data_IF_616944578287
#
_entry.id   IF_616944578287
#
_cell.length_a   1.000
_cell.length_b   1.000
_cell.length_c   1.000
_cell.angle_alpha   90.00
_cell.angle_beta   90.00
_cell.angle_gamma   90.00
#
_symmetry.space_group_name_H-M   'P 1'
#
loop_
_entity.id
_entity.type
_entity.pdbx_description
1 polymer ?
#
# COMPACT_ATOMS: atom_id res chain seq x y z
N UNK A 1 -7.10 -33.97 22.03
CA UNK A 1 -6.01 -33.19 22.12
C UNK A 1 -4.89 -33.53 21.64
N UNK A 2 -4.73 -32.71 20.18
CA UNK A 2 -3.86 -32.77 19.32
C UNK A 2 -2.87 -31.35 19.68
N UNK A 3 -2.08 -31.89 20.54
CA UNK A 3 -0.39 -30.91 20.65
C UNK A 3 -0.32 -29.90 18.81
N UNK A 4 -0.45 -29.31 18.20
CA UNK A 4 0.01 -28.47 17.42
C UNK A 4 1.01 -28.02 18.12
N UNK A 5 2.08 -28.45 18.04
CA UNK A 5 2.98 -27.78 19.09
C UNK A 5 3.51 -26.46 17.33
N UNK A 6 3.07 -25.36 17.99
CA UNK A 6 3.37 -24.12 17.15
C UNK A 6 4.62 -23.99 16.91
N UNK A 7 5.70 -24.06 16.00
CA UNK A 7 7.16 -23.88 15.82
C UNK A 7 6.64 -21.53 16.23
N UNK A 8 7.62 -21.70 17.50
CA UNK A 8 7.27 -20.86 17.72
C UNK A 8 8.20 -19.34 17.66
N UNK A 9 8.12 -18.40 16.88
CA UNK A 9 9.23 -17.37 16.27
C UNK A 9 10.35 -17.25 17.12
N UNK A 10 11.47 -17.51 16.24
CA UNK A 10 12.80 -17.35 17.13
C UNK A 10 13.09 -15.67 17.46
N UNK A 11 13.54 -15.34 18.08
CA UNK A 11 14.06 -14.08 18.36
C UNK A 11 15.52 -13.80 18.75
N UNK A 12 16.53 -13.34 17.95
CA UNK A 12 17.51 -12.63 18.32
C UNK A 12 17.63 -11.35 18.81
N UNK A 13 17.82 -11.04 19.72
CA UNK A 13 18.17 -9.76 20.51
C UNK A 13 19.41 -9.22 20.07
N UNK A 14 18.78 -7.51 19.52
CA UNK A 14 19.92 -6.45 19.28
C UNK A 14 20.97 -6.50 21.06
N UNK A 15 22.29 -5.80 20.42
CA UNK A 15 22.87 -5.59 22.14
C UNK A 15 22.29 -4.58 22.25
N UNK A 16 22.12 -3.18 21.42
CA UNK A 16 22.18 -1.72 21.32
C UNK A 16 21.50 -1.33 20.49
N UNK A 17 20.42 -0.25 20.82
CA UNK A 17 19.06 0.17 19.72
C UNK A 17 19.47 1.10 19.13
N UNK A 18 19.89 1.80 17.47
CA UNK A 18 19.77 2.10 16.81
C UNK A 18 19.25 3.67 16.75
N UNK A 19 17.74 3.88 17.61
CA UNK A 19 16.82 4.38 17.35
C UNK A 19 17.22 6.19 18.35
N UNK A 20 18.23 6.21 19.02
CA UNK A 20 19.11 7.55 18.83
C UNK A 20 19.88 8.35 18.19
N UNK A 21 19.49 7.52 16.71
CA UNK A 21 20.76 7.98 15.38
C UNK A 21 19.46 8.40 14.50
N UNK A 22 18.39 8.59 14.87
CA UNK A 22 16.75 8.61 13.69
C UNK A 22 16.49 10.36 14.46
N UNK A 23 16.62 11.36 13.74
CA UNK A 23 15.64 12.13 13.66
C UNK A 23 13.85 12.09 13.47
N UNK A 24 13.36 12.00 14.29
CA UNK A 24 11.83 11.30 13.93
C UNK A 24 11.13 13.36 13.84
N UNK A 25 11.80 14.29 13.72
CA UNK A 25 11.13 14.86 12.95
C UNK A 25 11.59 15.52 12.09
N UNK A 26 12.34 14.80 10.82
CA UNK A 26 12.70 15.22 9.83
C UNK A 26 12.75 13.42 8.61
N UNK A 27 11.70 13.16 8.70
CA UNK A 27 11.75 11.54 8.47
C UNK A 27 11.50 11.56 6.68
N UNK A 28 12.47 11.05 5.68
CA UNK A 28 11.87 10.53 4.65
C UNK A 28 11.09 9.35 4.81
N UNK A 29 10.19 9.19 4.42
CA UNK A 29 9.47 8.08 4.24
C UNK A 29 10.21 6.77 3.40
N UNK A 30 10.49 5.80 4.00
CA UNK A 30 10.81 4.43 3.89
C UNK A 30 12.52 4.57 3.97
N UNK A 31 13.25 5.19 4.25
CA UNK A 31 14.89 5.63 4.31
C UNK A 31 15.07 5.28 5.34
N UNK A 32 14.63 5.35 6.37
CA UNK A 32 15.01 4.72 7.94
C UNK A 32 14.52 3.39 8.22
N UNK A 33 15.09 2.34 8.91
CA UNK A 33 14.52 1.12 9.36
C UNK A 33 14.97 0.91 11.01
N UNK A 34 13.68 0.49 11.38
CA UNK A 34 13.90 0.30 13.09
C UNK A 34 15.15 -1.27 13.02
N UNK A 35 14.80 -1.33 14.34
CA UNK A 35 16.06 -2.05 14.87
C UNK A 35 15.93 -3.90 14.58
N UNK A 36 14.98 -4.19 14.49
CA UNK A 36 14.47 -5.66 13.65
C UNK A 36 14.09 -6.14 12.56
N UNK A 37 14.07 -7.33 12.34
CA UNK A 37 13.26 -7.93 10.35
C UNK A 37 12.68 -8.82 11.05
N UNK A 38 11.85 -9.56 10.35
CA UNK A 38 11.72 -10.87 10.46
C UNK A 38 11.94 -11.79 9.09
N UNK A 39 12.47 -12.79 9.21
CA UNK A 39 12.33 -13.34 8.22
C UNK A 39 11.77 -14.86 8.30
N UNK A 40 11.71 -15.51 7.32
CA UNK A 40 11.07 -17.14 7.17
C UNK A 40 11.43 -17.44 5.88
N UNK A 41 12.20 -18.72 5.73
CA UNK A 41 12.61 -19.78 4.23
C UNK A 41 11.52 -20.21 3.88
N UNK A 42 10.79 -20.56 2.56
CA UNK A 42 10.40 -21.55 2.14
C UNK A 42 11.57 -22.86 1.70
N UNK A 43 11.53 -23.89 1.60
CA UNK A 43 11.92 -24.82 0.83
C UNK A 43 11.40 -26.14 1.11
N UNK A 44 11.25 -26.81 0.22
CA UNK A 44 11.14 -28.38 -0.26
C UNK A 44 9.28 -28.39 0.20
N UNK A 45 8.77 -27.33 -0.03
CA UNK A 45 7.56 -27.58 0.36
C UNK A 45 6.63 -27.05 1.00
N UNK A 46 7.69 -26.82 2.34
CA UNK A 46 7.30 -25.90 3.57
C UNK A 46 7.66 -24.19 4.14
N UNK A 47 7.54 -23.59 5.06
CA UNK A 47 7.52 -22.19 5.45
C UNK A 47 8.40 -23.23 6.45
N UNK A 48 9.71 -22.40 7.24
CA UNK A 48 10.29 -22.95 8.08
C UNK A 48 11.55 -21.70 8.98
N UNK A 49 11.74 -21.70 9.62
CA UNK A 49 12.76 -20.73 10.49
C UNK A 49 11.76 -19.54 10.39
N UNK A 50 10.79 -19.50 11.08
CA UNK A 50 10.08 -18.26 10.96
C UNK A 50 11.29 -17.43 12.61
N UNK A 51 12.32 -16.40 12.36
CA UNK A 51 13.45 -15.76 12.99
C UNK A 51 12.94 -13.96 13.12
N UNK A 52 13.19 -13.76 14.38
CA UNK A 52 13.12 -11.75 14.20
C UNK A 52 14.20 -12.00 14.54
N UNK A 53 15.50 -10.98 13.69
CA UNK A 53 17.04 -10.47 14.18
C UNK A 53 17.32 -9.25 13.82
N UNK A 54 18.33 -8.93 14.21
CA UNK A 54 18.76 -7.56 13.90
C UNK A 54 18.57 -6.96 12.64
N UNK A 55 18.16 -5.97 12.00
CA UNK A 55 18.10 -5.42 10.49
C UNK A 55 19.64 -5.38 9.98
N UNK A 56 19.64 -5.95 8.79
CA UNK A 56 20.74 -5.89 7.73
C UNK A 56 20.67 -6.11 6.88
N UNK A 57 21.68 -6.16 5.85
CA UNK A 57 21.97 -6.70 4.39
C UNK A 57 21.60 -8.60 4.26
N UNK A 58 21.00 -8.71 3.41
CA UNK A 58 21.09 -10.01 2.75
C UNK A 58 21.94 -10.06 2.26
N UNK A 59 22.44 -11.65 2.22
CA UNK A 59 23.51 -12.25 1.69
C UNK A 59 22.53 -13.13 0.61
N UNK A 60 22.83 -12.66 -0.81
CA UNK A 60 22.09 -13.38 -1.70
C UNK A 60 22.85 -13.97 -2.78
N UNK A 61 22.46 -14.72 -3.53
CA UNK A 61 23.46 -15.09 -4.89
C UNK A 61 23.30 -14.20 -5.89
N UNK A 62 23.82 -13.95 -6.88
CA UNK A 62 23.71 -13.32 -8.15
C UNK A 62 22.75 -13.66 -8.73
N UNK A 63 22.79 -15.14 -8.78
CA UNK A 63 21.75 -16.19 -9.67
C UNK A 63 20.46 -16.01 -9.29
N UNK A 64 19.95 -15.74 -8.13
CA UNK A 64 18.64 -15.85 -7.74
C UNK A 64 17.55 -15.63 -8.50
N UNK A 65 16.79 -16.09 -8.99
CA UNK A 65 15.41 -15.75 -9.76
C UNK A 65 14.49 -14.44 -9.44
N UNK A 66 14.70 -14.00 -8.12
CA UNK A 66 14.81 -12.60 -7.75
C UNK A 66 14.94 -11.51 -9.10
N UNK A 67 15.89 -11.54 -8.93
CA UNK A 67 17.01 -10.50 -9.92
C UNK A 67 16.49 -10.97 -11.50
N UNK A 68 16.50 -12.23 -11.61
CA UNK A 68 16.05 -12.42 -13.37
C UNK A 68 14.39 -11.82 -13.88
N UNK A 69 14.19 -12.56 -12.81
CA UNK A 69 12.45 -12.75 -13.60
C UNK A 69 11.64 -12.35 -12.45
N UNK A 70 11.72 -11.03 -11.40
CA UNK A 70 10.99 -10.15 -10.68
C UNK A 70 9.97 -10.92 -9.77
N UNK A 71 10.10 -12.04 -9.78
CA UNK A 71 9.18 -13.04 -8.85
C UNK A 71 8.97 -12.40 -7.19
N UNK A 72 8.48 -11.76 -7.35
CA UNK A 72 8.97 -11.02 -5.44
C UNK A 72 7.24 -10.32 -5.62
N UNK A 73 6.54 -10.26 -4.48
CA UNK A 73 5.05 -9.29 -4.09
C UNK A 73 5.93 -8.81 -2.78
N UNK A 74 4.80 -7.94 -2.38
CA UNK A 74 5.06 -7.36 -0.96
C UNK A 74 3.90 -6.58 -0.79
N UNK A 75 3.90 -6.12 0.65
CA UNK A 75 2.64 -5.89 1.59
C UNK A 75 3.09 -4.16 2.31
N UNK A 76 2.31 -3.07 2.58
CA UNK A 76 1.78 -2.07 3.05
C UNK A 76 0.93 -1.60 3.89
N UNK A 77 1.30 -2.02 5.33
CA UNK A 77 -0.03 -1.34 6.07
C UNK A 77 0.87 -0.43 7.20
N UNK A 78 0.43 -0.30 8.57
CA UNK A 78 0.60 0.90 9.18
C UNK A 78 0.07 0.49 10.87
N UNK A 79 1.17 0.99 12.05
CA UNK A 79 1.27 0.70 13.27
C UNK A 79 1.36 2.08 13.60
N UNK A 80 -0.31 2.11 14.57
CA UNK A 80 -0.30 3.47 15.38
C UNK A 80 0.31 3.51 16.64
N UNK A 81 0.32 4.22 17.21
CA UNK A 81 0.19 4.23 18.90
C UNK A 81 -0.91 5.11 19.52
N UNK A 82 -1.76 4.76 20.06
CA UNK A 82 -2.86 5.98 20.80
C UNK A 82 -2.16 6.69 21.97
N UNK A 83 -2.53 7.36 22.47
CA UNK A 83 -2.55 8.14 24.07
C UNK A 83 -2.35 7.31 24.84
N UNK A 84 -2.58 6.06 24.80
CA UNK A 84 -2.78 5.29 26.32
C UNK A 84 -1.21 4.62 26.33
N UNK A 85 -0.61 4.42 24.89
CA UNK A 85 0.78 4.02 24.83
C UNK A 85 0.42 2.57 23.73
N UNK A 86 -1.11 2.48 23.56
CA UNK A 86 -0.95 0.60 22.86
C UNK A 86 -1.04 0.89 21.38
N UNK A 87 -0.27 -0.35 21.17
CA UNK A 87 -0.24 -0.31 19.47
C UNK A 87 -1.65 -1.14 18.47
N UNK A 88 -2.05 -0.23 17.66
CA UNK A 88 -2.82 -0.78 16.88
C UNK A 88 -2.45 -0.38 15.34
N UNK A 89 -3.02 -1.92 14.40
CA UNK A 89 -3.11 -1.84 13.30
C UNK A 89 -4.33 -1.62 12.92
N UNK A 90 -4.03 -1.09 10.93
CA UNK A 90 -5.10 -1.17 10.68
C UNK A 90 -5.95 -2.59 9.59
N UNK A 91 -6.90 -2.63 9.48
CA UNK A 91 -7.05 -4.10 8.85
C UNK A 91 -5.62 -5.19 8.21
N UNK A 92 -5.09 -5.42 9.08
CA UNK A 92 -4.06 -5.97 9.15
C UNK A 92 -4.31 -7.51 8.34
N UNK A 93 -5.61 -8.38 8.66
CA UNK A 93 -6.02 -9.26 8.13
C UNK A 93 -6.47 -9.29 6.07
N UNK A 94 -7.00 -8.01 6.26
CA UNK A 94 -6.97 -7.60 4.81
C UNK A 94 -5.62 -7.84 4.34
N UNK A 95 -4.93 -7.53 4.58
CA UNK A 95 -3.72 -7.17 4.25
C UNK A 95 -3.02 -8.24 4.31
N UNK A 96 -3.03 -9.61 5.11
CA UNK A 96 -2.83 -10.94 4.64
C UNK A 96 -3.02 -11.78 3.71
N UNK A 97 -4.33 -11.29 3.71
CA UNK A 97 -5.01 -12.11 2.78
C UNK A 97 -4.52 -11.82 1.01
N UNK A 98 -4.56 -10.07 1.67
CA UNK A 98 -3.90 -9.78 0.00
C UNK A 98 -2.39 -9.61 -0.73
N UNK A 99 -1.37 -10.24 0.45
CA UNK A 99 -0.26 -10.62 -0.03
C UNK A 99 -0.53 -12.00 -0.34
N UNK A 100 -1.30 -12.93 0.25
CA UNK A 100 -1.35 -14.58 -0.09
C UNK A 100 -1.85 -14.26 -1.74
N UNK A 101 -2.61 -13.27 -1.77
CA UNK A 101 -3.74 -13.39 -2.83
C UNK A 101 -2.87 -13.16 -4.29
N UNK A 102 -1.86 -12.01 -4.22
CA UNK A 102 -0.42 -11.83 -4.89
C UNK A 102 0.34 -12.57 -5.03
N UNK A 103 1.21 -13.39 -4.10
CA UNK A 103 1.31 -14.71 -4.08
C UNK A 103 1.04 -15.60 -4.89
N UNK A 104 0.11 -15.87 -4.77
CA UNK A 104 -0.93 -16.84 -5.61
C UNK A 104 -0.83 -16.18 -7.16
N UNK A 105 -0.56 -15.80 -7.54
CA UNK A 105 -0.97 -14.84 -9.14
C UNK A 105 0.51 -15.09 -9.67
N UNK A 106 1.51 -14.79 -8.75
CA UNK A 106 3.07 -15.09 -9.06
C UNK A 106 3.84 -16.79 -8.69
N UNK A 107 2.78 -17.71 -8.61
CA UNK A 107 3.17 -19.10 -8.19
C UNK A 107 3.91 -19.16 -7.02
N UNK A 108 4.52 -17.98 -6.29
CA UNK A 108 4.09 -18.18 -5.07
C UNK A 108 3.44 -19.09 -3.63
N UNK A 109 4.01 -19.76 -3.23
CA UNK A 109 3.42 -20.09 -1.72
C UNK A 109 3.20 -19.49 -0.62
N UNK A 110 1.23 -19.78 -0.60
CA UNK A 110 0.81 -18.81 0.55
C UNK A 110 1.41 -18.96 1.67
N UNK A 111 1.93 -17.92 2.69
CA UNK A 111 2.64 -17.54 3.92
C UNK A 111 1.65 -17.86 5.05
N UNK A 112 1.64 -18.98 6.07
CA UNK A 112 1.15 -19.08 7.41
C UNK A 112 0.50 -18.08 7.84
N UNK A 113 -0.80 -18.17 8.25
CA UNK A 113 -1.34 -16.69 9.07
C UNK A 113 -0.53 -16.88 10.42
N UNK A 114 -0.57 -17.91 11.04
CA UNK A 114 0.32 -17.87 12.39
C UNK A 114 1.50 -17.39 12.31
N UNK A 115 2.60 -17.40 11.42
CA UNK A 115 3.77 -16.85 11.67
C UNK A 115 3.35 -15.66 11.16
N UNK A 116 2.64 -15.15 10.22
CA UNK A 116 2.72 -13.78 9.87
C UNK A 116 1.98 -12.63 11.12
N UNK A 117 1.17 -13.15 12.31
CA UNK A 117 0.45 -12.39 13.37
C UNK A 117 1.16 -12.58 14.25
N UNK A 118 2.24 -14.01 14.79
CA UNK A 118 3.13 -14.13 15.73
C UNK A 118 4.38 -13.23 15.52
N UNK A 119 4.58 -12.91 14.39
CA UNK A 119 6.03 -12.49 14.18
C UNK A 119 5.74 -11.12 14.19
N UNK A 120 4.41 -10.39 13.46
CA UNK A 120 4.30 -9.11 13.25
C UNK A 120 3.87 -8.43 14.55
N UNK A 121 3.14 -9.31 15.29
CA UNK A 121 3.23 -8.76 16.59
C UNK A 121 4.03 -8.57 18.09
N UNK A 122 5.43 -9.80 17.70
CA UNK A 122 6.29 -10.17 18.67
C UNK A 122 7.32 -8.75 18.23
N UNK A 123 7.88 -8.51 16.69
CA UNK A 123 8.95 -7.66 16.37
C UNK A 123 8.04 -6.04 16.64
N UNK A 124 6.79 -5.71 16.45
CA UNK A 124 6.21 -4.38 16.93
C UNK A 124 6.00 -4.06 18.71
N UNK A 125 6.26 -5.38 19.49
CA UNK A 125 6.44 -4.95 20.89
C UNK A 125 8.16 -4.97 20.89
N UNK A 126 8.88 -5.66 20.57
CA UNK A 126 10.38 -5.00 20.31
C UNK A 126 10.57 -4.02 19.70
N UNK A 127 9.85 -3.44 18.84
CA UNK A 127 10.56 -2.17 18.43
C UNK A 127 9.03 -1.03 18.67
N UNK A 128 9.21 -1.12 19.63
CA UNK A 128 7.49 -0.37 19.94
C UNK A 128 7.74 1.12 20.72
N UNK A 129 9.00 1.35 20.69
CA UNK A 129 9.98 2.66 21.07
C UNK A 129 9.94 3.80 19.45
N UNK A 130 10.29 2.92 18.51
CA UNK A 130 9.72 3.15 17.16
C UNK A 130 8.35 3.66 16.65
N UNK A 131 7.57 3.35 17.31
CA UNK A 131 6.36 4.41 17.25
C UNK A 131 6.44 5.25 17.87
N UNK A 132 5.99 6.55 17.73
CA UNK A 132 6.18 7.20 17.72
C UNK A 132 4.62 7.99 18.07
N UNK A 133 3.78 8.60 19.53
CA UNK A 133 2.78 8.63 19.41
C UNK A 133 2.28 10.42 18.53
N UNK A 134 1.02 10.43 18.77
CA UNK A 134 1.06 11.68 18.25
C UNK A 134 -0.34 11.83 17.04
N UNK A 135 -0.74 12.56 16.28
CA UNK A 135 -1.06 12.66 15.22
C UNK A 135 -0.02 12.68 13.87
N UNK A 136 -0.03 12.22 12.48
CA UNK A 136 0.76 12.59 11.88
C UNK A 136 2.03 11.18 11.75
N UNK A 137 2.49 10.40 13.03
CA UNK A 137 2.90 9.72 12.95
C UNK A 137 2.49 7.71 13.08
N UNK A 138 3.25 7.41 12.70
CA UNK A 138 3.03 5.67 12.48
C UNK A 138 4.24 4.75 11.83
N UNK A 139 4.05 3.67 12.35
CA UNK A 139 5.49 3.61 11.51
C UNK A 139 5.00 2.04 10.35
N UNK A 140 5.62 2.26 9.64
CA UNK A 140 4.96 1.62 7.98
C UNK A 140 5.64 0.38 8.27
N UNK A 141 4.54 -0.66 7.62
CA UNK A 141 5.07 -2.46 8.10
C UNK A 141 4.86 -3.00 6.68
N UNK A 142 6.34 -3.35 5.97
CA UNK A 142 6.77 -4.14 4.53
C UNK A 142 6.22 -5.44 4.65
N UNK A 143 5.59 -6.19 4.55
CA UNK A 143 5.94 -7.75 4.59
C UNK A 143 6.08 -8.09 2.49
N UNK A 144 7.14 -8.90 2.48
CA UNK A 144 7.30 -8.99 0.97
C UNK A 144 7.84 -10.63 1.14
N UNK A 145 7.76 -11.08 -0.14
CA UNK A 145 8.23 -12.30 -0.93
C UNK A 145 9.09 -12.18 -2.00
N UNK A 146 10.39 -13.18 -2.02
CA UNK A 146 11.47 -13.13 -3.09
C UNK A 146 11.47 -13.98 -3.27
N UNK A 147 11.77 -14.90 -4.24
CA UNK A 147 12.62 -15.91 -4.94
C UNK A 147 14.08 -16.01 -4.77
N UNK A 148 14.35 -16.93 -3.69
CA UNK A 148 15.52 -17.09 -3.85
C UNK A 148 17.00 -17.77 -4.51
N UNK A 149 16.00 -18.80 -5.23
CA UNK A 149 16.32 -20.35 -5.74
C UNK A 149 17.51 -19.61 -6.93
N UNK A 150 18.48 -20.63 -6.84
CA UNK A 150 19.48 -19.79 -7.72
C UNK A 150 19.41 -20.82 -9.57
N UNK A 151 19.16 -19.64 -10.32
CA UNK A 151 19.18 -20.25 -11.77
C UNK A 151 18.46 -19.42 -12.91
N UNK A 152 18.74 -19.56 -13.66
CA UNK A 152 18.62 -18.65 -15.23
C UNK A 152 17.12 -19.58 -16.28
N UNK A 153 16.53 -20.21 -15.48
CA UNK A 153 15.70 -21.08 -16.28
C UNK A 153 14.67 -20.48 -15.76
N UNK A 154 13.60 -20.12 -16.61
CA UNK A 154 12.23 -19.22 -16.94
C UNK A 154 11.52 -20.36 -16.16
N UNK A 155 11.17 -20.57 -15.14
CA UNK A 155 10.23 -21.75 -14.53
C UNK A 155 10.23 -20.71 -13.17
N UNK A 156 8.53 -21.05 -11.68
CA UNK A 156 8.41 -20.45 -11.09
C UNK A 156 9.64 -21.19 -9.91
N UNK A 157 10.10 -20.41 -8.62
CA UNK A 157 11.32 -20.68 -7.99
C UNK A 157 10.65 -21.69 -6.80
N UNK A 158 11.25 -22.95 -6.32
CA UNK A 158 11.01 -23.85 -5.48
C UNK A 158 11.48 -23.51 -4.01
N UNK A 159 12.32 -22.16 -3.96
CA UNK A 159 12.43 -21.16 -2.74
C UNK A 159 12.86 -19.98 -2.57
N UNK A 160 12.02 -19.20 -1.37
CA UNK A 160 11.31 -18.47 -0.93
C UNK A 160 11.78 -17.89 -0.16
N UNK A 161 12.28 -16.60 0.31
CA UNK A 161 11.75 -16.16 1.64
C UNK A 161 10.72 -14.76 1.90
N UNK A 162 10.15 -15.05 2.69
CA UNK A 162 9.32 -13.86 3.04
C UNK A 162 9.72 -13.00 4.63
N UNK A 163 9.24 -12.00 4.38
CA UNK A 163 10.50 -10.87 5.42
C UNK A 163 9.12 -9.84 5.74
N UNK A 164 9.32 -9.26 7.09
CA UNK A 164 9.13 -7.78 7.59
C UNK A 164 9.96 -6.67 8.18
N UNK A 165 9.76 -5.76 7.49
CA UNK A 165 10.89 -4.55 7.55
C UNK A 165 9.88 -3.62 8.59
N UNK A 166 9.71 -3.06 9.20
CA UNK A 166 9.48 -1.27 9.71
C UNK A 166 9.80 -0.36 9.36
N UNK A 167 9.48 1.01 9.08
CA UNK A 167 10.18 2.37 8.80
C UNK A 167 8.66 3.17 9.58
N UNK A 168 9.58 3.98 10.31
CA UNK A 168 8.84 5.12 10.85
C UNK A 168 8.14 6.25 9.94
N UNK A 169 7.69 6.65 9.74
CA UNK A 169 6.53 7.18 8.91
C UNK A 169 6.20 8.61 8.98
N UNK A 170 6.00 9.49 8.63
CA UNK A 170 5.22 10.56 9.03
C UNK A 170 4.56 10.76 7.47
N UNK A 171 3.84 11.91 7.20
CA UNK A 171 2.57 12.05 6.45
C UNK A 171 3.53 12.36 5.08
N UNK A 172 3.43 11.79 4.06
CA UNK A 172 3.86 10.91 2.65
C UNK A 172 3.61 12.12 1.83
N UNK A 173 2.66 13.22 2.06
CA UNK A 173 3.03 14.12 0.93
C UNK A 173 1.80 15.39 1.52
N UNK A 174 2.83 16.33 1.57
CA UNK A 174 3.24 17.78 1.73
C UNK A 174 2.32 18.41 0.73
N UNK A 175 0.76 18.17 0.39
CA UNK A 175 0.15 19.04 -0.14
C UNK A 175 -0.82 18.16 -1.30
N UNK A 176 -1.72 19.32 -2.22
CA UNK A 176 -2.65 18.26 -3.16
C UNK A 176 -1.72 18.06 -4.40
N UNK A 177 -1.65 16.35 -4.92
CA UNK A 177 -0.92 16.19 -6.51
C UNK A 177 -1.30 16.74 -7.85
N UNK A 178 -0.69 16.92 -8.06
CA UNK A 178 -0.42 17.52 -9.71
C UNK A 178 -0.55 16.11 -10.96
N UNK A 179 -1.85 15.81 -11.90
CA UNK A 179 -1.85 14.83 -12.08
C UNK A 179 -1.53 14.97 -14.02
N UNK A 180 -1.14 13.66 -14.59
CA UNK A 180 -1.74 13.66 -15.89
C UNK A 180 -2.23 12.33 -16.48
N UNK A 181 -3.09 12.38 -17.35
CA UNK A 181 -3.62 11.37 -17.04
C UNK A 181 -3.10 10.72 -18.64
N UNK A 182 -2.93 8.94 -18.45
CA UNK A 182 -2.00 8.54 -19.16
C UNK A 182 -2.44 8.02 -20.73
N UNK A 183 -1.93 8.76 -22.16
CA UNK A 183 -2.25 8.87 -23.34
C UNK A 183 -1.92 7.51 -23.98
N UNK A 184 -0.84 6.88 -23.62
CA UNK A 184 -0.06 6.07 -24.29
C UNK A 184 0.39 4.26 -23.79
N UNK A 185 0.58 5.10 -22.33
CA UNK A 185 1.55 4.37 -21.22
C UNK A 185 0.12 3.21 -20.45
N UNK A 186 0.63 2.19 -20.78
CA UNK A 186 -0.23 1.44 -19.41
C UNK A 186 0.06 0.92 -18.29
N UNK A 187 -0.21 0.55 -17.17
CA UNK A 187 -0.27 0.04 -16.16
C UNK A 187 -0.22 -1.43 -16.26
N UNK A 188 -1.38 -1.78 -16.68
CA UNK A 188 -1.50 -3.66 -16.38
C UNK A 188 -2.87 -3.37 -17.76
N UNK A 189 -2.96 -4.46 -18.23
CA UNK A 189 -4.06 -5.11 -18.90
C UNK A 189 -4.75 -6.18 -18.57
N UNK A 190 -6.03 -6.86 -18.84
CA UNK A 190 -6.73 -7.51 -18.93
C UNK A 190 -6.18 -9.30 -19.18
N UNK A 191 -6.32 -10.07 -17.66
CA UNK A 191 -5.75 -11.35 -18.09
C UNK A 191 -4.07 -11.01 -17.33
N UNK A 192 -3.82 -9.40 -17.00
CA UNK A 192 -2.07 -9.28 -16.93
C UNK A 192 -2.42 -9.77 -15.45
N UNK A 193 -1.26 -9.08 -14.31
CA UNK A 193 -0.73 -8.70 -13.11
C UNK A 193 -1.38 -7.75 -12.20
N UNK A 194 -2.05 -6.88 -13.24
CA UNK A 194 -2.24 -5.36 -12.23
C UNK A 194 -3.18 -5.69 -10.60
N UNK A 195 -3.89 -6.41 -10.76
CA UNK A 195 -4.23 -6.47 -9.32
C UNK A 195 -3.39 -7.62 -7.86
N UNK A 196 -2.25 -7.75 -8.90
CA UNK A 196 -1.58 -7.88 -7.86
C UNK A 196 -0.34 -6.92 -7.02
N UNK A 197 0.00 -7.23 -6.08
CA UNK A 197 0.92 -6.20 -5.48
C UNK A 197 2.31 -6.90 -5.93
N UNK A 198 2.52 -7.00 -6.76
CA UNK A 198 3.97 -7.51 -7.40
C UNK A 198 4.94 -6.51 -8.19
N UNK A 199 5.97 -6.63 -7.91
CA UNK A 199 7.21 -5.68 -7.46
C UNK A 199 7.36 -4.91 -9.06
N UNK A 200 7.23 -5.90 -10.10
CA UNK A 200 7.31 -5.89 -11.30
C UNK A 200 6.41 -4.64 -12.09
N UNK A 201 5.25 -4.84 -11.62
CA UNK A 201 4.32 -3.59 -11.43
C UNK A 201 4.57 -2.20 -11.32
N UNK A 202 5.14 -2.73 -10.34
CA UNK A 202 6.18 -1.10 -9.78
C UNK A 202 7.11 -0.62 -10.32
N UNK A 203 8.04 -1.21 -11.10
CA UNK A 203 9.45 -0.91 -11.57
C UNK A 203 8.95 -0.33 -13.32
N UNK A 204 7.83 -1.40 -13.55
CA UNK A 204 7.18 -0.19 -15.10
C UNK A 204 6.68 0.56 -15.08
N UNK A 205 6.12 1.23 -13.80
CA UNK A 205 5.66 2.48 -14.15
C UNK A 205 6.91 4.01 -14.04
N UNK A 206 8.06 3.42 -13.37
CA UNK A 206 8.60 4.34 -13.48
C UNK A 206 9.41 5.30 -14.20
N UNK A 207 9.27 5.10 -15.80
CA UNK A 207 9.82 5.61 -16.67
C UNK A 207 8.13 6.55 -17.29
N UNK A 208 7.01 6.52 -17.76
CA UNK A 208 6.26 7.00 -17.49
C UNK A 208 5.87 7.82 -16.59
N UNK A 209 6.10 7.92 -15.48
CA UNK A 209 6.08 8.57 -14.30
C UNK A 209 7.16 10.04 -13.96
N UNK A 210 8.73 9.43 -14.73
CA UNK A 210 9.45 10.09 -14.83
C UNK A 210 8.84 11.46 -15.82
N UNK A 211 8.36 11.11 -17.24
CA UNK A 211 7.55 11.68 -18.57
C UNK A 211 6.92 12.59 -17.82
N UNK A 212 5.91 12.72 -16.80
CA UNK A 212 5.17 13.10 -15.94
C UNK A 212 5.86 14.22 -14.77
N UNK A 213 6.71 13.85 -14.36
CA UNK A 213 7.55 14.76 -13.35
C UNK A 213 8.42 15.87 -14.15
N UNK A 214 8.95 15.18 -15.35
CA UNK A 214 9.33 16.50 -16.38
C UNK A 214 8.69 17.47 -17.16
N UNK A 215 7.58 17.11 -16.71
CA UNK A 215 6.34 18.22 -17.42
C UNK A 215 5.55 18.48 -16.30
N UNK A 216 6.10 18.71 -14.96
CA UNK A 216 5.17 19.60 -13.43
C UNK A 216 4.49 18.91 -12.64
N UNK A 217 4.13 17.22 -13.42
CA UNK A 217 3.18 16.97 -12.75
C UNK A 217 3.81 15.72 -11.95
N UNK A 218 2.81 15.19 -10.78
CA UNK A 218 4.10 14.21 -9.62
C UNK A 218 3.30 12.82 -9.64
N UNK A 219 2.21 12.33 -10.71
CA UNK A 219 1.83 11.20 -10.53
C UNK A 219 0.89 11.12 -12.33
N UNK A 220 0.84 9.93 -12.33
CA UNK A 220 -0.36 9.77 -13.54
C UNK A 220 -1.27 9.21 -13.16
N UNK A 221 -2.54 9.40 -13.92
CA UNK A 221 -3.71 8.56 -13.47
C UNK A 221 -3.50 7.80 -15.15
N UNK A 222 -3.55 6.26 -14.82
CA UNK A 222 -3.52 5.23 -15.64
C UNK A 222 -5.05 5.43 -16.36
N UNK A 223 -5.04 4.78 -17.70
CA UNK A 223 -6.28 4.64 -18.18
C UNK A 223 -6.43 3.43 -18.90
N UNK A 224 -7.76 2.45 -19.36
CA UNK A 224 -7.58 1.15 -19.52
C UNK A 224 -6.42 1.17 -20.58
N UNK A 225 -5.96 -0.10 -20.49
CA UNK A 225 -5.08 -0.69 -21.87
C UNK A 225 -5.01 -0.19 -23.37
N UNK A 226 -6.45 -0.92 -23.44
CA UNK A 226 -6.72 -1.00 -25.14
C UNK A 226 -7.57 0.34 -26.11
N UNK A 227 -7.99 1.19 -25.11
CA UNK A 227 -8.82 2.40 -25.58
C UNK A 227 -8.29 3.57 -25.34
N UNK A 228 -7.30 3.42 -24.04
CA UNK A 228 -6.96 4.67 -23.28
C UNK A 228 -7.93 5.85 -22.89
N UNK A 229 -9.47 5.09 -22.46
CA UNK A 229 -10.58 6.67 -22.47
C UNK A 229 -11.22 6.04 -21.08
N UNK A 230 -10.70 5.27 -20.23
CA UNK A 230 -11.25 4.79 -19.04
C UNK A 230 -10.28 5.00 -17.93
N UNK A 231 -10.82 5.62 -16.75
CA UNK A 231 -9.67 5.95 -15.50
C UNK A 231 -9.70 4.68 -14.98
N UNK A 232 -8.79 4.56 -14.50
CA UNK A 232 -8.45 3.28 -13.68
C UNK A 232 -7.67 3.17 -12.03
N UNK A 233 -6.58 4.19 -11.84
CA UNK A 233 -5.69 4.39 -10.64
C UNK A 233 -4.77 5.74 -10.62
N UNK A 234 -4.50 6.60 -9.82
CA UNK A 234 -3.91 7.52 -9.93
C UNK A 234 -2.20 7.21 -8.98
N UNK A 235 -1.38 6.81 -10.17
CA UNK A 235 -0.06 6.01 -10.05
C UNK A 235 0.20 5.37 -8.98
N UNK A 236 0.40 4.95 -7.75
CA UNK A 236 -0.02 3.33 -6.93
C UNK A 236 -0.88 3.86 -5.65
N UNK A 237 -2.30 4.37 -5.92
CA UNK A 237 -3.65 4.78 -5.33
C UNK A 237 -4.62 4.18 -6.67
N UNK A 238 -5.57 3.62 -5.51
CA UNK A 238 -6.88 3.64 -6.47
C UNK A 238 -7.62 5.17 -5.85
N UNK A 239 -8.30 5.48 -7.50
CA UNK A 239 -8.59 6.71 -7.72
C UNK A 239 -10.02 7.06 -7.43
N UNK A 240 -10.44 8.61 -6.77
CA UNK A 240 -11.94 8.51 -6.62
C UNK A 240 -12.25 9.96 -7.70
N UNK A 241 -13.50 10.07 -8.13
CA UNK A 241 -13.80 11.53 -8.66
C UNK A 241 -15.45 12.08 -8.22
N UNK A 242 -15.38 13.01 -7.44
CA UNK A 242 -16.53 13.78 -7.22
C UNK A 242 -17.29 14.15 -8.05
N UNK A 243 -18.22 13.66 -8.64
CA UNK A 243 -19.07 14.56 -9.40
C UNK A 243 -20.74 15.29 -8.91
N UNK A 244 -20.71 16.47 -8.51
CA UNK A 244 -22.03 16.94 -7.63
C UNK A 244 -21.68 15.90 -6.43
N UNK A 245 -22.50 15.63 -6.19
CA UNK A 245 -22.38 14.61 -4.80
C UNK A 245 -22.31 13.17 -4.54
N UNK A 246 -21.83 12.51 -6.06
CA UNK A 246 -21.53 11.06 -6.36
C UNK A 246 -20.07 10.90 -6.26
N UNK A 247 -19.36 9.96 -5.98
CA UNK A 247 -18.41 9.22 -6.26
C UNK A 247 -18.31 8.48 -6.71
N UNK A 248 -17.29 8.57 -8.09
CA UNK A 248 -16.93 7.43 -8.68
C UNK A 248 -15.46 6.75 -8.70
N UNK A 249 -15.58 5.81 -9.17
CA UNK A 249 -14.47 5.04 -9.06
C UNK A 249 -14.34 3.84 -10.26
N UNK A 250 -13.40 3.15 -10.63
CA UNK A 250 -13.32 2.29 -11.54
C UNK A 250 -13.96 1.00 -10.25
N UNK A 251 -14.15 -0.12 -11.27
CA UNK A 251 -14.73 -1.69 -10.00
C UNK A 251 -13.30 -1.90 -10.15
N UNK A 252 -13.03 -3.38 -9.49
CA UNK A 252 -11.81 -3.76 -9.14
C UNK A 252 -11.52 -4.75 -10.62
N UNK A 253 -10.60 -4.89 -10.81
CA UNK A 253 -10.92 -6.51 -12.12
C UNK A 253 -8.98 -6.77 -12.11
N UNK A 254 -8.82 -7.67 -12.86
CA UNK A 254 -6.97 -8.01 -13.17
C UNK A 254 -6.38 -7.01 -13.48
N UNK A 255 -6.83 -5.47 -13.80
CA UNK A 255 -5.89 -4.73 -14.00
C UNK A 255 -6.00 -3.46 -12.45
N UNK A 256 -6.86 -3.75 -11.78
CA UNK A 256 -7.26 -2.40 -10.51
C UNK A 256 -7.00 -3.38 -9.26
N UNK A 257 -6.17 -2.77 -8.45
CA UNK A 257 -5.55 -3.47 -6.88
C UNK A 257 -7.16 -3.31 -6.37
N UNK A 258 -7.13 -3.74 -5.42
CA UNK A 258 -8.38 -4.32 -4.37
C UNK A 258 -7.63 -3.51 -3.11
N UNK A 259 -8.05 -2.41 -3.27
CA UNK A 259 -7.28 -1.42 -2.24
C UNK A 259 -7.82 -1.36 -0.75
N UNK A 260 -7.33 -1.87 -0.03
CA UNK A 260 -7.91 -1.30 1.50
C UNK A 260 -8.27 -0.33 1.68
N UNK A 261 -7.43 1.09 1.97
CA UNK A 261 -8.21 2.26 1.70
C UNK A 261 -9.35 2.36 0.71
N UNK A 262 -9.57 2.02 -0.40
CA UNK A 262 -10.30 2.37 -1.37
C UNK A 262 -11.75 1.81 -0.99
N UNK A 263 -11.53 0.38 -0.29
CA UNK A 263 -12.55 -0.39 0.26
C UNK A 263 -12.87 0.38 1.66
N UNK A 264 -12.53 1.03 2.55
CA UNK A 264 -12.71 1.66 3.77
C UNK A 264 -13.66 3.29 3.44
N UNK A 265 -12.38 3.42 1.90
CA UNK A 265 -14.24 5.11 1.92
C UNK A 265 -15.06 4.67 1.39
N UNK A 266 -15.55 3.95 0.49
CA UNK A 266 -16.75 2.96 0.04
C UNK A 266 -17.89 2.70 1.10
N UNK A 267 -17.16 2.06 2.45
CA UNK A 267 -17.97 1.87 3.54
C UNK A 267 -18.38 3.01 4.37
N UNK A 268 -17.52 3.93 4.41
CA UNK A 268 -17.51 5.21 5.02
C UNK A 268 -18.90 6.04 4.51
N UNK A 269 -18.88 5.90 3.09
CA UNK A 269 -19.40 6.83 2.08
C UNK A 269 -20.82 6.38 1.89
N UNK A 270 -21.07 4.82 2.25
CA UNK A 270 -22.68 3.93 2.36
C UNK A 270 -23.21 4.55 3.92
N UNK A 271 -22.14 4.23 5.04
CA UNK A 271 -22.39 4.76 6.01
C UNK A 271 -23.06 5.97 6.29
N UNK A 272 -22.58 6.96 5.27
CA UNK A 272 -22.93 8.54 5.40
C UNK A 272 -23.91 8.64 4.45
N UNK A 273 -24.57 7.56 4.03
CA UNK A 273 -25.75 8.14 2.63
C UNK A 273 -24.87 8.43 1.24
N UNK A 274 -23.71 8.82 1.45
CA UNK A 274 -22.92 9.27 0.30
C UNK A 274 -23.35 8.13 -0.85
N UNK A 275 -24.03 8.19 -2.29
CA UNK A 275 -24.08 7.40 -3.73
C UNK A 275 -22.43 7.49 -4.24
N UNK A 276 -22.27 6.59 -4.18
CA UNK A 276 -21.31 5.83 -4.62
C UNK A 276 -21.82 4.91 -6.21
N UNK A 277 -20.87 5.12 -6.82
CA UNK A 277 -20.84 4.57 -8.19
C UNK A 277 -19.66 3.84 -8.66
N UNK A 278 -19.45 2.24 -8.70
CA UNK A 278 -18.32 1.19 -8.47
C UNK A 278 -18.68 1.22 -10.50
N UNK A 279 -18.07 1.73 -11.16
CA UNK A 279 -18.13 1.59 -12.73
C UNK A 279 -17.00 2.61 -13.29
N UNK A 280 -16.90 2.07 -14.90
CA UNK A 280 -15.64 2.47 -15.65
C UNK A 280 -16.44 3.77 -15.54
N UNK A 281 -15.23 4.80 -15.60
CA UNK A 281 -15.48 6.27 -15.80
C UNK A 281 -14.79 6.75 -16.98
N UNK A 282 -15.07 7.35 -17.92
CA UNK A 282 -14.47 7.91 -18.99
C UNK A 282 -13.60 9.35 -19.16
N UNK A 283 -12.16 9.41 -19.79
CA UNK A 283 -11.94 11.23 -19.70
C UNK A 283 -13.28 12.14 -19.60
N UNK A 284 -14.17 11.87 -21.18
CA UNK A 284 -14.96 12.54 -21.20
C UNK A 284 -15.84 13.38 -20.52
N UNK A 285 -16.46 12.49 -19.54
CA UNK A 285 -17.17 12.50 -17.97
C UNK A 285 -16.72 13.22 -18.01
N UNK A 286 -15.35 12.97 -16.76
CA UNK A 286 -14.66 13.79 -16.23
C UNK A 286 -14.02 15.36 -16.42
N UNK A 287 -13.41 15.44 -18.20
CA UNK A 287 -13.15 16.66 -18.70
C UNK A 287 -14.53 17.41 -18.73
N UNK A 288 -15.53 16.98 -19.11
CA UNK A 288 -16.78 17.89 -19.34
C UNK A 288 -17.35 17.94 -17.89
N UNK A 289 -17.30 17.21 -16.76
CA UNK A 289 -17.68 17.89 -15.59
C UNK A 289 -16.71 18.63 -15.03
N UNK A 290 -15.55 18.86 -15.55
CA UNK A 290 -14.42 19.96 -14.87
C UNK A 290 -15.10 21.13 -15.74
N UNK A 291 -15.29 20.90 -16.72
CA UNK A 291 -15.74 22.22 -17.71
C UNK A 291 -17.25 23.14 -16.98
N UNK A 292 -17.89 22.22 -16.99
CA UNK A 292 -19.10 22.79 -16.65
C UNK A 292 -19.16 22.76 -14.77
N UNK A 293 -18.19 22.94 -14.66
CA UNK A 293 -18.04 22.86 -12.75
C UNK A 293 -18.92 21.88 -12.25
N UNK A 294 -19.12 20.58 -12.57
CA UNK A 294 -19.82 20.20 -11.44
C UNK A 294 -18.82 18.61 -10.80
N UNK A 295 -17.73 18.99 -11.39
CA UNK A 295 -16.56 18.43 -10.65
C UNK A 295 -16.12 18.85 -9.65
N UNK A 296 -15.82 18.09 -8.27
CA UNK A 296 -15.79 18.99 -7.54
C UNK A 296 -14.69 18.69 -6.61
N UNK A 297 -14.04 17.16 -6.77
CA UNK A 297 -12.53 16.70 -6.25
C UNK A 297 -12.08 15.12 -6.89
N UNK A 298 -11.37 15.02 -7.23
CA UNK A 298 -10.45 14.47 -7.53
C UNK A 298 -9.01 13.66 -6.46
N UNK A 299 -9.12 12.56 -5.73
CA UNK A 299 -8.46 11.82 -4.56
C UNK A 299 -8.01 10.68 -5.39
N UNK A 300 -6.64 10.51 -4.74
CA UNK A 300 -6.02 9.06 -4.67
C UNK A 300 -6.14 8.40 -3.37
N UNK A 301 -6.30 7.27 -3.02
CA UNK A 301 -6.54 6.56 -2.26
C UNK A 301 -5.27 5.35 -1.49
N UNK A 302 -4.67 5.28 -0.58
CA UNK A 302 -3.64 3.87 -0.15
C UNK A 302 -3.17 4.41 0.73
N UNK A 303 -2.64 3.59 1.31
CA UNK A 303 -1.64 2.69 2.36
C UNK A 303 -0.78 4.29 2.92
N UNK A 304 0.02 4.67 1.83
CA UNK A 304 0.95 5.45 2.50
C UNK A 304 0.23 7.13 3.26
N UNK A 305 -0.80 7.82 1.96
CA UNK A 305 -0.93 9.11 2.15
C UNK A 305 -2.34 8.94 2.73
N UNK A 306 -2.97 8.04 3.27
CA UNK A 306 -4.96 7.72 3.22
C UNK A 306 -5.55 8.30 2.28
N UNK A 307 -5.26 9.64 2.14
CA UNK A 307 -5.90 10.29 1.36
C UNK A 307 -5.09 11.68 0.32
N UNK A 308 -4.72 11.35 -0.88
CA UNK A 308 -4.07 12.66 -1.60
C UNK A 308 -5.20 12.89 -2.64
N UNK A 309 -5.48 14.19 -2.30
CA UNK A 309 -6.31 15.10 -2.89
C UNK A 309 -5.11 15.66 -4.23
N UNK A 310 -6.68 15.69 -5.12
CA UNK A 310 -5.40 16.45 -6.63
C UNK A 310 -5.90 17.80 -6.54
N UNK A 311 -4.38 18.20 -7.30
CA UNK A 311 -4.91 20.15 -7.43
C UNK A 311 -5.59 20.84 -8.44
N UNK A 312 -4.81 19.44 -10.02
CA UNK A 312 -4.60 19.78 -11.21
C UNK A 312 -4.52 18.59 -11.61
N UNK A 313 -5.29 18.04 -13.14
CA UNK A 313 -5.21 17.30 -13.78
C UNK A 313 -4.68 17.75 -15.40
N UNK A 314 -4.14 16.57 -15.90
CA UNK A 314 -4.26 17.48 -17.56
C UNK A 314 -4.39 16.30 -19.01
N UNK A 315 -5.35 16.47 -20.03
CA UNK A 315 -5.22 15.82 -20.42
C UNK A 315 -4.97 16.14 -22.24
N UNK A 316 -4.33 15.44 -22.67
CA UNK A 316 -4.36 16.79 -24.29
C UNK A 316 -3.37 17.95 -24.01
N UNK A 317 -2.91 17.78 -23.55
CA UNK A 317 -2.32 19.13 -23.16
C UNK A 317 -2.77 20.30 -22.63
N UNK A 318 -4.10 19.90 -22.65
CA UNK A 318 -5.11 20.94 -21.64
C UNK A 318 -4.76 20.44 -19.93
N UNK A 319 -4.95 21.57 -19.06
CA UNK A 319 -4.63 21.75 -17.24
C UNK A 319 -6.17 22.14 -17.39
N UNK A 320 -6.72 21.26 -16.13
CA UNK A 320 -7.57 21.46 -15.57
C UNK A 320 -7.81 21.49 -14.11
N UNK A 321 -7.85 22.96 -12.86
CA UNK A 321 -8.01 23.69 -12.66
C UNK A 321 -8.66 22.67 -11.23
N UNK A 322 -8.85 22.31 -10.08
CA UNK A 322 -10.16 21.80 -9.53
C UNK A 322 -9.82 22.73 -8.33
N UNK A 323 -11.33 23.28 -8.30
CA UNK A 323 -11.99 24.12 -7.18
C UNK A 323 -10.96 23.19 -5.46
N UNK A 324 -10.69 23.84 -4.86
CA UNK A 324 -9.90 23.95 -3.59
C UNK A 324 -10.91 23.84 -2.41
N UNK A 325 -11.23 22.70 -1.78
CA UNK A 325 -12.14 22.82 -0.29
C UNK A 325 -11.06 22.47 0.77
N UNK A 326 -11.58 23.08 1.73
CA UNK A 326 -11.17 21.99 3.38
C UNK A 326 -11.99 21.75 3.85
N UNK A 327 -13.24 21.30 3.36
CA UNK A 327 -14.38 20.59 3.62
C UNK A 327 -14.88 19.09 3.11
N UNK A 328 -14.31 19.39 1.69
CA UNK A 328 -14.89 18.51 1.13
C UNK A 328 -14.66 16.97 1.48
N UNK A 329 -14.97 15.82 0.43
CA UNK A 329 -14.94 14.22 0.71
C UNK A 329 -13.90 13.94 1.05
N UNK A 330 -12.81 14.15 0.16
CA UNK A 330 -11.17 13.78 0.55
C UNK A 330 -10.80 13.88 1.91
N UNK A 331 -11.37 15.46 2.27
CA UNK A 331 -10.72 15.91 3.55
C UNK A 331 -11.25 15.04 5.01
N UNK A 332 -12.58 15.21 4.92
CA UNK A 332 -13.49 15.14 5.61
C UNK A 332 -13.17 12.82 5.80
N UNK A 333 -13.20 12.23 4.74
CA UNK A 333 -12.29 11.34 4.57
C UNK A 333 -11.11 10.60 5.17
N UNK A 334 -10.69 11.95 5.41
CA UNK A 334 -8.85 11.31 5.05
C UNK A 334 -8.64 11.55 6.50
N UNK A 335 -9.43 12.67 7.08
CA UNK A 335 -9.53 13.14 9.13
C UNK A 335 -10.01 11.98 9.55
N UNK A 336 -11.33 11.28 8.99
CA UNK A 336 -12.05 10.13 9.69
C UNK A 336 -11.57 8.64 9.54
N UNK A 337 -10.79 8.32 8.68
CA UNK A 337 -9.87 7.10 8.66
C UNK A 337 -8.52 7.62 9.80
N UNK A 338 -7.81 9.03 9.72
CA UNK A 338 -7.01 8.67 10.49
C UNK A 338 -7.58 8.11 11.98
N UNK A 339 -8.22 9.51 12.06
CA UNK A 339 -8.87 9.31 13.81
C UNK A 339 -9.33 8.11 14.08
N UNK A 340 -9.91 7.21 13.77
CA UNK A 340 -10.28 5.35 13.09
C UNK A 340 -8.40 4.51 13.80
N UNK A 341 -8.02 5.49 12.55
CA UNK A 341 -6.34 4.34 12.74
C UNK A 341 -5.21 4.60 13.80
N UNK A 342 -5.65 6.28 14.71
CA UNK A 342 -5.20 6.47 15.70
C UNK A 342 -5.97 5.67 17.22
N UNK A 343 -6.89 5.52 17.12
CA UNK A 343 -7.64 4.87 18.17
C UNK A 343 -8.61 6.25 18.92
N UNK A 344 -8.80 7.35 18.10
CA UNK A 344 -9.09 8.47 18.49
C UNK A 344 -10.97 8.76 18.74
N UNK A 345 -11.29 7.78 17.44
CA UNK A 345 -12.87 7.81 17.49
C UNK A 345 -13.47 5.96 17.65
N UNK A 346 -14.88 5.92 18.01
CA UNK A 346 -15.02 4.63 17.47
C UNK A 346 -14.72 4.17 16.66
N UNK A 347 -14.75 2.77 16.36
CA UNK A 347 -14.30 2.15 15.15
C UNK A 347 -15.74 1.15 15.00
N UNK A 348 -16.51 1.66 13.96
CA UNK A 348 -18.29 0.72 13.73
C UNK A 348 -17.76 -0.16 13.35
N UNK A 349 -16.75 -0.33 12.55
CA UNK A 349 -16.24 -1.22 11.47
C UNK A 349 -15.32 -2.25 11.83
N UNK A 350 -15.12 -2.28 13.00
CA UNK A 350 -14.18 -3.54 13.80
C UNK A 350 -13.01 -3.72 12.69
N UNK A 351 -12.23 -2.55 12.24
CA UNK A 351 -11.48 -2.39 11.25
C UNK A 351 -10.02 -2.66 11.68
N UNK A 352 -9.81 -1.86 13.36
CA UNK A 352 -8.67 -1.98 14.00
C UNK A 352 -8.77 -3.55 14.93
N UNK A 353 -7.29 -3.47 14.70
CA UNK A 353 -6.29 -4.61 15.56
C UNK A 353 -5.23 -3.89 17.05
N UNK A 354 -5.90 -4.74 18.33
CA UNK A 354 -4.84 -4.16 18.99
C UNK A 354 -4.41 -5.38 18.93
N UNK A 355 -2.72 -5.07 19.67
CA UNK A 355 -1.45 -5.75 19.68
C UNK A 355 -1.61 -5.85 20.95
N UNK A 356 -1.60 -7.26 21.18
CA UNK A 356 -2.05 -6.92 22.87
C UNK A 356 -0.52 -7.43 23.58
#
# INVERSE_FOLDING_TARGET
MNLKTQASVTVNKIETSRINEVDFNNLSFGDEFTDYMFECDYRAGTWSNPTIKPFGPLSISPAAKVFHYGQAVFEGMKAYKDVDGKIWLFRPEDNFNRINHSSKRLAIPAFPKNFFFEGLETMLKLDSDWIKPGMGNSLYIRPFVIATQCGVSASPSDEYKFMILFSPAQAYYTGDVKVVIAEHFSRSADGGVGAAKAAGNYAAQFYPTNLAKEKGFHQVIWTDSNEHNYLEEAGTMNVFFRVNDTLLTAPISDRILDGITRRSVIALAKRDGIKVEERRVSISEITEASINGTLKEIFGTGTAAVISPVSDFSYKEQVYHLPKSTEGFATRFKKELTEIQYNQIEDTFGWRYLVE
#
